data_IF_800343780092
#
_entry.id   IF_800343780092
#
_cell.length_a   1.000
_cell.length_b   1.000
_cell.length_c   1.000
_cell.angle_alpha   90.00
_cell.angle_beta   90.00
_cell.angle_gamma   90.00
#
_symmetry.space_group_name_H-M   'P 1'
#
loop_
_entity.id
_entity.type
_entity.pdbx_description
1 polymer ?
#
# COMPACT_ATOMS: atom_id res chain seq x y z
N UNK A 1 20.63 18.33 -0.99
CA UNK A 1 19.80 17.78 -0.36
C UNK A 1 20.32 16.32 0.13
N UNK A 2 20.28 16.19 1.16
CA UNK A 2 20.84 14.46 1.30
C UNK A 2 19.55 13.38 0.89
N UNK A 3 19.36 12.41 0.42
CA UNK A 3 18.72 11.32 0.52
C UNK A 3 18.49 10.76 1.36
N UNK A 4 17.85 10.09 1.75
CA UNK A 4 17.32 8.72 2.54
C UNK A 4 16.59 7.54 1.90
N UNK A 5 17.03 6.56 2.62
CA UNK A 5 16.46 5.22 2.69
C UNK A 5 15.22 5.28 3.03
N UNK A 6 13.95 4.49 2.35
CA UNK A 6 12.64 4.58 3.20
C UNK A 6 12.28 2.76 2.62
N UNK A 7 11.98 2.29 3.24
CA UNK A 7 10.91 0.83 2.81
C UNK A 7 9.51 0.94 2.77
N UNK A 8 8.97 0.55 1.47
CA UNK A 8 7.09 0.46 1.38
C UNK A 8 7.00 -0.80 0.74
N UNK A 9 5.61 -1.39 1.45
CA UNK A 9 5.07 -2.32 0.98
C UNK A 9 3.84 -1.27 0.71
N UNK A 10 2.91 -2.71 -0.72
CA UNK A 10 1.27 -2.03 -0.74
C UNK A 10 0.77 -3.20 -0.31
N UNK A 11 -0.31 -2.65 0.38
CA UNK A 11 -1.27 -4.09 0.64
C UNK A 11 -2.91 -3.83 0.20
N UNK A 12 -3.25 -4.34 -0.16
CA UNK A 12 -4.46 -4.29 -0.74
C UNK A 12 -5.58 -5.07 0.55
N UNK A 13 -6.82 -4.51 0.78
CA UNK A 13 -7.80 -5.06 1.75
C UNK A 13 -8.87 -4.99 1.25
N UNK A 14 -9.72 -5.84 0.34
CA UNK A 14 -10.45 -5.41 0.15
C UNK A 14 -11.90 -5.32 1.12
N UNK A 15 -13.19 -4.14 0.65
CA UNK A 15 -14.09 -3.93 1.60
C UNK A 15 -14.88 -5.14 2.12
N UNK A 16 -15.11 -5.33 3.39
CA UNK A 16 -15.76 -6.28 3.98
C UNK A 16 -17.16 -5.97 3.41
N UNK A 17 -17.99 -7.57 2.56
CA UNK A 17 -18.98 -7.31 2.25
C UNK A 17 -20.18 -7.51 3.46
N UNK A 18 -21.42 -7.66 2.46
CA UNK A 18 -22.90 -7.35 3.56
C UNK A 18 -22.45 -8.87 4.54
N UNK A 19 -22.51 -9.91 3.60
CA UNK A 19 -22.65 -11.05 3.78
C UNK A 19 -21.42 -11.74 4.82
N UNK A 20 -20.50 -10.98 4.38
CA UNK A 20 -19.15 -11.23 5.23
C UNK A 20 -19.66 -10.84 6.67
N UNK A 21 -19.71 -9.79 6.67
CA UNK A 21 -20.04 -8.82 8.26
C UNK A 21 -21.23 -9.60 8.87
N UNK A 22 -22.05 -10.10 8.21
CA UNK A 22 -23.28 -11.09 9.00
C UNK A 22 -22.70 -12.29 9.45
N UNK A 23 -21.83 -13.01 8.71
CA UNK A 23 -20.94 -14.44 9.01
C UNK A 23 -20.54 -14.33 9.77
N UNK A 24 -19.69 -12.95 10.34
CA UNK A 24 -18.81 -12.39 11.18
C UNK A 24 -17.10 -12.70 10.84
N UNK A 25 -16.82 -12.84 9.06
CA UNK A 25 -16.29 -13.11 8.34
C UNK A 25 -15.20 -11.69 7.80
N UNK A 26 -14.07 -11.28 7.96
CA UNK A 26 -13.46 -10.64 7.49
C UNK A 26 -12.39 -11.41 6.29
N UNK A 27 -12.27 -10.34 5.07
CA UNK A 27 -11.41 -9.87 3.74
C UNK A 27 -10.65 -10.07 3.92
N UNK A 28 -9.42 -11.01 3.43
CA UNK A 28 -8.18 -11.02 3.63
C UNK A 28 -7.38 -10.11 3.05
N UNK A 29 -6.20 -9.67 3.58
CA UNK A 29 -5.80 -9.01 3.20
C UNK A 29 -4.51 -9.29 1.88
N UNK A 30 -4.37 -8.74 0.81
CA UNK A 30 -3.34 -9.20 0.09
C UNK A 30 -2.31 -8.19 -0.54
N UNK A 31 -0.70 -8.88 -0.18
CA UNK A 31 0.47 -8.42 -0.73
C UNK A 31 0.52 -7.70 -1.75
N UNK A 32 0.65 -6.76 -2.49
CA UNK A 32 0.18 -6.42 -3.75
C UNK A 32 1.47 -5.79 -3.92
N UNK A 33 2.27 -5.06 -3.61
CA UNK A 33 4.08 -5.00 -3.73
C UNK A 33 5.08 -5.45 -2.22
N UNK A 34 5.46 -6.38 -2.71
CA UNK A 34 6.43 -6.74 -1.61
C UNK A 34 7.27 -5.65 -0.54
N UNK A 35 8.02 -6.01 0.23
CA UNK A 35 9.28 -4.90 0.78
C UNK A 35 9.89 -4.18 -0.33
N UNK A 36 9.52 -3.25 -0.17
CA UNK A 36 10.42 -2.64 -1.36
C UNK A 36 11.29 -1.28 -1.20
N UNK A 37 12.65 -1.12 -1.16
CA UNK A 37 13.32 0.11 -0.63
C UNK A 37 13.43 0.92 -1.89
N UNK A 38 13.42 2.31 -1.55
CA UNK A 38 13.79 3.36 -2.24
C UNK A 38 14.26 5.31 -1.79
N UNK A 39 15.20 5.03 -2.59
CA UNK A 39 15.88 6.59 -2.07
C UNK A 39 15.08 7.46 -2.45
N UNK A 40 14.68 8.49 -1.64
CA UNK A 40 13.97 9.85 -1.63
C UNK A 40 14.49 10.80 -0.76
N UNK A 41 14.56 12.00 -1.40
CA UNK A 41 14.73 13.60 -0.39
C UNK A 41 13.43 13.62 1.08
N UNK A 42 12.52 12.83 0.68
CA UNK A 42 11.68 12.93 1.85
C UNK A 42 10.70 11.68 1.85
N UNK A 43 9.79 12.07 2.90
CA UNK A 43 8.79 10.81 2.99
C UNK A 43 7.87 10.83 1.82
N UNK A 44 7.72 12.24 1.80
CA UNK A 44 6.35 12.40 0.61
C UNK A 44 6.89 11.93 -0.47
N UNK A 45 8.37 12.26 -1.22
CA UNK A 45 8.77 11.58 -2.18
C UNK A 45 8.48 10.09 -2.38
N UNK A 46 8.95 9.22 -1.23
CA UNK A 46 8.92 7.88 -1.11
C UNK A 46 7.47 7.70 -1.91
N UNK A 47 6.65 8.03 -0.68
CA UNK A 47 5.11 7.73 -1.00
C UNK A 47 4.68 8.31 -2.64
N UNK A 48 4.68 9.18 -3.03
CA UNK A 48 4.95 9.22 -4.55
C UNK A 48 5.35 8.05 -5.62
N UNK A 49 6.68 7.62 -5.51
CA UNK A 49 7.40 6.49 -5.86
C UNK A 49 6.58 5.35 -5.65
N UNK A 50 5.82 5.36 -4.10
CA UNK A 50 5.00 3.63 -3.85
C UNK A 50 3.93 3.66 -4.85
N UNK A 51 3.25 4.74 -4.56
CA UNK A 51 2.13 5.18 -5.54
C UNK A 51 1.70 4.87 -6.72
N UNK A 52 2.83 5.13 -7.55
CA UNK A 52 3.29 4.74 -8.77
C UNK A 52 3.62 3.09 -9.15
N UNK A 53 3.32 2.39 -8.04
CA UNK A 53 3.95 1.13 -8.14
C UNK A 53 2.78 0.22 -7.98
N UNK A 54 1.70 1.12 -7.50
CA UNK A 54 0.32 0.11 -7.91
C UNK A 54 -0.28 -0.29 -8.90
N UNK A 55 -0.55 -1.47 -9.06
CA UNK A 55 -1.07 -1.94 -10.54
C UNK A 55 -2.14 -1.49 -11.23
N UNK A 56 -2.61 -1.08 -12.42
CA UNK A 56 -3.42 -0.34 -13.02
C UNK A 56 -4.79 -1.36 -12.15
N UNK A 57 -4.99 -2.20 -12.33
CA UNK A 57 -6.28 -3.27 -11.69
C UNK A 57 -6.80 -3.36 -10.37
N UNK A 58 -5.66 -2.24 -9.74
CA UNK A 58 -6.11 -1.35 -8.46
C UNK A 58 -6.50 0.08 -8.17
N UNK A 59 -6.86 0.58 -9.31
CA UNK A 59 -6.38 2.16 -10.02
C UNK A 59 -7.97 2.61 -9.10
N UNK A 60 -9.23 1.66 -9.78
CA UNK A 60 -10.31 2.48 -9.11
C UNK A 60 -10.84 1.46 -7.29
N UNK A 61 -9.71 1.10 -7.16
CA UNK A 61 -9.76 0.39 -5.65
C UNK A 61 -9.02 0.84 -4.82
N UNK A 62 -8.47 2.24 -5.12
CA UNK A 62 -7.38 3.12 -4.22
C UNK A 62 -7.69 3.56 -2.61
N UNK A 63 -9.02 2.87 -2.31
CA UNK A 63 -9.70 3.33 -0.83
C UNK A 63 -9.09 2.09 0.11
N UNK A 64 -8.90 1.06 -0.72
CA UNK A 64 -8.74 -0.40 -0.19
C UNK A 64 -7.32 -0.49 -0.11
N UNK A 65 -6.30 0.18 -1.07
CA UNK A 65 -4.46 0.23 -0.94
C UNK A 65 -4.54 0.70 0.03
N UNK A 66 -3.45 0.44 0.78
CA UNK A 66 -2.42 0.91 2.35
C UNK A 66 -1.32 0.82 1.90
N UNK A 67 -0.53 2.26 1.96
CA UNK A 67 0.83 2.11 1.74
C UNK A 67 1.61 1.75 3.03
N UNK A 68 2.60 0.67 3.55
CA UNK A 68 3.02 0.58 4.63
C UNK A 68 4.58 1.38 4.35
N UNK A 69 4.80 2.63 4.85
CA UNK A 69 6.22 3.05 4.63
C UNK A 69 7.12 3.20 6.06
N UNK A 70 7.94 3.31 5.92
CA UNK A 70 8.95 3.83 7.32
C UNK A 70 10.63 4.02 6.43
N UNK A 71 10.98 4.38 7.66
CA UNK A 71 12.65 4.60 7.36
C UNK A 71 13.27 3.91 7.35
N UNK A 72 14.58 3.34 6.37
CA UNK A 72 15.27 2.62 6.33
C UNK A 72 16.53 2.40 7.93
#
# INVERSE_FOLDING_TARGET
>A
MAMKLYEYAIIYTPLQTKEQNDRGERPKSELVVDVTRVLAASEKEADIVASRSIPDKYLDKLECIQIAMRDF
#
